data_IF_557347309294
#
_entry.id   IF_557347309294
#
_cell.length_a   1.000
_cell.length_b   1.000
_cell.length_c   1.000
_cell.angle_alpha   90.00
_cell.angle_beta   90.00
_cell.angle_gamma   90.00
#
_symmetry.space_group_name_H-M   'P 1'
#
loop_
_entity.id
_entity.type
_entity.pdbx_description
1 polymer ?
#
# COMPACT_ATOMS: atom_id res chain seq x y z
N UNK A 1 5.17 1.08 -2.03
CA UNK A 1 3.58 0.86 -1.68
C UNK A 1 3.27 2.34 -2.49
N UNK A 2 3.26 3.84 -1.99
CA UNK A 2 2.19 5.16 -2.30
C UNK A 2 3.10 5.19 -3.90
N UNK A 3 4.37 5.07 -4.72
CA UNK A 3 4.32 4.96 -5.90
C UNK A 3 3.12 3.58 -6.98
N UNK A 4 3.81 2.90 -6.30
CA UNK A 4 2.95 1.42 -6.91
C UNK A 4 1.98 2.08 -7.39
N UNK A 5 1.13 2.34 -6.01
CA UNK A 5 -0.46 2.28 -6.31
C UNK A 5 -0.81 4.05 -7.02
N UNK A 6 -0.16 4.35 -6.99
CA UNK A 6 -0.32 5.92 -7.76
C UNK A 6 -0.29 5.50 -9.57
N UNK A 7 0.71 4.30 -10.16
CA UNK A 7 1.30 3.90 -11.25
C UNK A 7 0.54 2.98 -11.57
N UNK A 8 0.19 1.92 -10.90
CA UNK A 8 -0.49 0.80 -11.03
C UNK A 8 -1.74 0.45 -11.06
N UNK A 9 -2.67 1.35 -10.30
CA UNK A 9 -4.18 1.75 -10.00
C UNK A 9 -4.47 2.48 -9.80
N UNK A 10 -3.51 3.50 -11.01
CA UNK A 10 -4.19 5.23 -10.85
C UNK A 10 -5.01 5.87 -9.42
N UNK A 11 -4.23 5.99 -8.77
CA UNK A 11 -4.83 6.21 -7.74
C UNK A 11 -4.18 7.70 -7.14
N UNK A 12 -4.51 8.92 -7.03
CA UNK A 12 -3.79 9.56 -5.89
C UNK A 12 -3.79 9.59 -4.23
N UNK A 13 -2.70 9.91 -4.09
CA UNK A 13 -2.42 9.27 -3.03
C UNK A 13 -2.30 10.38 -1.74
N UNK A 14 -3.50 10.69 -0.57
CA UNK A 14 -3.25 12.00 0.26
C UNK A 14 -3.20 11.38 1.20
N UNK A 15 -1.97 12.04 1.92
CA UNK A 15 -0.87 11.62 3.10
C UNK A 15 -2.20 12.04 4.43
N UNK A 16 -2.51 10.96 4.93
CA UNK A 16 -3.59 11.20 6.02
C UNK A 16 -2.74 11.81 7.51
N UNK A 17 -2.74 12.58 8.12
CA UNK A 17 -2.02 13.56 9.37
C UNK A 17 -2.92 13.71 10.66
N UNK A 18 -4.35 13.03 10.22
CA UNK A 18 -5.25 12.67 11.66
C UNK A 18 -4.97 11.45 12.92
N UNK A 19 -4.18 11.70 13.23
CA UNK A 19 -3.35 10.45 14.12
C UNK A 19 -4.41 9.94 15.65
N UNK A 20 -5.66 11.02 15.45
CA UNK A 20 -6.53 10.61 17.22
C UNK A 20 -7.23 9.66 17.33
N UNK A 21 -8.02 9.26 15.95
CA UNK A 21 -9.16 8.43 16.39
C UNK A 21 -9.22 7.50 14.99
N UNK A 22 -8.09 8.20 13.78
CA UNK A 22 -8.61 7.03 12.60
C UNK A 22 -6.81 5.61 12.32
N UNK A 23 -7.01 5.16 13.29
CA UNK A 23 -5.61 4.54 13.78
C UNK A 23 -5.26 3.40 12.42
N UNK A 24 -6.46 2.95 11.81
CA UNK A 24 -6.20 1.73 10.73
C UNK A 24 -5.56 1.88 9.53
N UNK A 25 -5.09 3.09 9.25
CA UNK A 25 -4.28 3.44 7.68
C UNK A 25 -3.64 4.46 7.32
N UNK A 26 -2.46 4.60 6.78
CA UNK A 26 -1.56 5.65 6.82
C UNK A 26 -1.99 6.93 5.66
N UNK A 27 -2.58 5.97 4.64
CA UNK A 27 -3.02 7.07 3.01
C UNK A 27 -4.32 6.99 2.93
N UNK A 28 -4.81 8.16 2.49
CA UNK A 28 -6.37 8.12 1.70
C UNK A 28 -6.21 8.06 0.01
N UNK A 29 -6.97 7.42 -0.65
CA UNK A 29 -6.57 7.53 -1.77
C UNK A 29 -8.15 7.65 -2.31
N UNK A 30 -7.25 8.63 -4.12
CA UNK A 30 -8.47 8.79 -5.18
C UNK A 30 -8.22 8.38 -5.79
N UNK A 31 -9.15 7.53 -6.97
CA UNK A 31 -8.72 7.12 -8.05
C UNK A 31 -9.16 7.95 -9.17
N UNK A 32 -8.04 7.94 -9.94
CA UNK A 32 -7.86 9.59 -10.97
C UNK A 32 -9.34 9.90 -11.90
N UNK A 33 -9.65 8.76 -12.53
CA UNK A 33 -10.47 8.26 -13.08
C UNK A 33 -12.34 8.59 -13.02
N UNK A 34 -12.23 7.67 -11.69
CA UNK A 34 -13.88 7.53 -11.28
C UNK A 34 -13.81 7.94 -10.00
N UNK A 35 -13.07 8.69 -9.52
CA UNK A 35 -13.28 9.31 -8.06
C UNK A 35 -13.74 8.38 -7.32
N UNK A 36 -13.36 7.44 -7.16
CA UNK A 36 -13.57 5.88 -6.29
C UNK A 36 -12.75 6.22 -5.23
N UNK A 37 -13.09 6.40 -4.09
CA UNK A 37 -12.25 6.49 -2.34
C UNK A 37 -11.56 5.18 -2.34
N UNK A 38 -10.46 4.92 -1.24
CA UNK A 38 -9.94 3.90 -1.09
C UNK A 38 -8.92 4.18 0.16
N UNK A 39 -8.10 3.24 1.00
CA UNK A 39 -6.98 3.55 1.97
C UNK A 39 -6.08 2.47 1.68
N UNK A 40 -5.09 2.66 2.21
CA UNK A 40 -3.63 2.26 2.40
C UNK A 40 -3.10 2.02 3.57
N UNK A 41 -2.91 0.85 4.25
CA UNK A 41 -1.82 0.55 5.54
C UNK A 41 -0.70 -0.55 4.86
N UNK A 42 0.96 -0.04 5.69
CA UNK A 42 1.56 -0.68 5.70
C UNK A 42 1.89 -0.70 7.09
N UNK A 43 2.31 -2.10 6.96
CA UNK A 43 3.39 -3.17 8.32
C UNK A 43 4.85 -3.31 7.92
N UNK A 44 5.70 -3.21 8.97
CA UNK A 44 7.02 -3.93 8.62
C UNK A 44 6.80 -5.43 8.55
N UNK A 45 7.73 -5.77 9.68
CA UNK A 45 7.68 -7.43 9.44
C UNK A 45 6.73 -8.05 10.14
N UNK A 46 5.81 -7.40 11.29
CA UNK A 46 4.55 -7.58 11.51
C UNK A 46 3.41 -7.66 10.52
N UNK A 47 2.92 -8.98 10.68
CA UNK A 47 1.67 -9.69 10.09
C UNK A 47 -0.12 -8.63 10.25
N UNK A 48 -0.73 -8.20 9.30
CA UNK A 48 -1.74 -7.77 9.73
C UNK A 48 -2.96 -8.35 9.60
N UNK A 49 -3.99 -7.57 10.26
CA UNK A 49 -4.83 -8.58 10.57
C UNK A 49 -6.11 -8.12 9.31
N UNK A 50 -6.50 -8.70 8.72
CA UNK A 50 -7.88 -7.89 8.10
C UNK A 50 -9.14 -8.37 8.33
N UNK A 51 -9.42 -8.60 9.48
CA UNK A 51 -10.76 -8.19 10.73
C UNK A 51 -10.45 -6.80 10.85
N UNK A 52 -9.06 -6.44 11.33
CA UNK A 52 -9.41 -4.84 11.93
C UNK A 52 -9.66 -4.10 10.83
N UNK A 53 -10.21 -3.75 9.91
CA UNK A 53 -9.80 -3.23 8.61
C UNK A 53 -11.68 -3.21 8.26
N UNK A 54 -12.34 -4.42 9.27
CA UNK A 54 -13.96 -4.95 8.75
C UNK A 54 -15.12 -3.66 8.99
N UNK A 55 -15.15 -2.60 9.34
CA UNK A 55 -15.65 -1.48 9.57
C UNK A 55 -15.59 -0.22 8.65
N UNK A 56 -14.42 -0.51 7.34
CA UNK A 56 -14.52 0.60 6.61
C UNK A 56 -15.03 -0.39 5.33
N UNK A 57 -15.98 0.94 5.00
CA UNK A 57 -16.58 1.01 3.70
C UNK A 57 -16.62 1.65 2.72
N UNK A 58 -15.02 1.07 2.08
CA UNK A 58 -14.10 1.11 1.32
C UNK A 58 -12.93 0.19 0.79
N UNK A 59 -12.64 0.66 -0.37
CA UNK A 59 -11.45 -0.50 -0.87
C UNK A 59 -10.01 -0.09 -0.05
N UNK A 60 -9.88 -1.23 0.29
CA UNK A 60 -8.40 -1.38 1.39
C UNK A 60 -7.22 -1.98 0.70
N UNK A 61 -6.14 -1.42 0.78
CA UNK A 61 -5.01 -1.85 0.19
C UNK A 61 -3.82 -1.95 1.67
N UNK A 62 -3.57 -3.14 1.54
CA UNK A 62 -2.78 -3.86 2.74
C UNK A 62 -1.12 -4.45 2.24
N UNK A 63 -0.37 -3.80 2.87
CA UNK A 63 0.85 -4.00 2.63
C UNK A 63 1.65 -4.64 3.82
N UNK A 64 2.00 -6.19 4.21
CA UNK A 64 3.02 -6.48 5.34
C UNK A 64 4.31 -6.76 4.51
N UNK A 65 5.32 -6.09 5.25
CA UNK A 65 6.51 -6.65 4.42
C UNK A 65 7.17 -7.96 4.87
N UNK A 66 6.24 -8.46 5.79
CA UNK A 66 6.51 -9.96 6.00
C UNK A 66 5.76 -11.08 5.53
N UNK A 67 5.12 -10.33 4.51
CA UNK A 67 4.05 -11.25 3.46
C UNK A 67 2.62 -12.00 3.62
N UNK A 68 2.67 -11.86 5.62
CA UNK A 68 1.65 -12.28 6.26
C UNK A 68 0.42 -11.76 6.55
N UNK A 69 -0.40 -12.58 6.89
CA UNK A 69 -2.03 -11.94 6.91
C UNK A 69 -2.55 -12.77 7.23
N UNK A 70 -3.30 -12.45 8.63
CA UNK A 70 -4.79 -13.03 9.31
C UNK A 70 -6.04 -12.53 9.29
N UNK A 71 -6.60 -13.53 9.42
CA UNK A 71 -8.07 -12.89 9.51
C UNK A 71 -8.95 -13.57 7.97
N UNK A 72 -9.91 -13.38 7.64
CA UNK A 72 -10.88 -13.79 6.45
C UNK A 72 -10.83 -13.00 5.57
N UNK A 73 -10.61 -13.18 4.25
CA UNK A 73 -10.45 -12.68 2.92
C UNK A 73 -11.50 -11.47 2.53
N UNK A 74 -11.67 -10.59 2.41
CA UNK A 74 -12.61 -9.74 2.19
C UNK A 74 -12.84 -9.01 0.63
N UNK A 75 -13.58 -8.76 0.07
CA UNK A 75 -13.90 -8.35 -1.25
C UNK A 75 -13.60 -6.94 -1.89
N UNK A 76 -13.22 -6.21 -0.40
CA UNK A 76 -12.86 -4.82 -0.51
C UNK A 76 -11.82 -4.56 -0.04
N UNK A 77 -11.41 -5.91 0.04
CA UNK A 77 -9.55 -5.84 0.55
C UNK A 77 -8.85 -6.54 -0.36
N UNK A 78 -7.85 -5.80 -0.33
CA UNK A 78 -6.86 -6.32 -1.19
C UNK A 78 -5.40 -6.60 -0.65
N UNK A 79 -4.73 -7.55 -0.22
CA UNK A 79 -3.65 -7.90 0.28
C UNK A 79 -2.24 -7.73 -0.64
N UNK A 80 -1.33 -6.97 -0.93
CA UNK A 80 -0.05 -7.04 -1.33
C UNK A 80 0.87 -7.85 -1.28
N UNK A 81 1.22 -8.39 -1.85
CA UNK A 81 2.45 -9.38 -1.98
C UNK A 81 3.62 -8.48 -1.92
N UNK A 82 4.70 -8.23 -0.86
CA UNK A 82 5.90 -7.70 -1.29
C UNK A 82 6.86 -7.77 -2.22
N UNK A 83 6.87 -9.37 -2.76
CA UNK A 83 7.80 -9.58 -4.17
C UNK A 83 6.77 -9.02 -4.86
N UNK A 84 6.16 -8.41 -5.13
CA UNK A 84 5.64 -7.40 -6.31
C UNK A 84 5.55 -6.10 -5.89
N UNK A 85 5.97 -5.31 -4.82
CA UNK A 85 6.36 -4.21 -5.11
C UNK A 85 7.92 -4.18 -5.11
N UNK A 86 8.73 -5.02 -4.65
CA UNK A 86 10.21 -5.37 -4.80
C UNK A 86 10.38 -5.56 -6.40
N UNK A 87 9.53 -6.10 -7.62
CA UNK A 87 9.42 -6.32 -8.70
C UNK A 87 9.65 -4.91 -8.84
N UNK A 88 8.09 -4.18 -8.63
CA UNK A 88 7.59 -3.14 -9.62
C UNK A 88 8.86 -1.83 -9.46
N UNK A 89 9.82 -1.94 -8.04
CA UNK A 89 10.86 -1.12 -7.68
C UNK A 89 11.72 -1.36 -8.79
N UNK A 90 12.09 -2.59 -9.50
CA UNK A 90 13.02 -3.21 -9.84
C UNK A 90 12.91 -2.60 -11.71
N UNK A 91 11.39 -2.46 -11.85
CA UNK A 91 10.97 -2.40 -13.25
C UNK A 91 10.74 -0.93 -13.39
N UNK A 92 10.89 -0.26 -12.39
CA UNK A 92 10.59 1.66 -12.09
C UNK A 92 11.66 2.34 -11.58
N UNK A 93 12.53 1.44 -11.86
CA UNK A 93 14.01 2.54 -10.86
C UNK A 93 14.06 4.15 -11.50
N UNK A 94 13.59 4.46 -12.43
CA UNK A 94 13.20 5.88 -13.12
C UNK A 94 12.65 6.32 -11.72
N UNK A 95 11.19 6.02 -11.39
CA UNK A 95 10.80 6.72 -10.63
C UNK A 95 11.40 6.86 -9.71
N UNK A 96 11.63 6.21 -9.06
CA UNK A 96 13.20 6.44 -7.65
C UNK A 96 13.46 7.64 -7.56
N UNK A 97 13.90 8.20 -6.50
CA UNK A 97 15.45 8.91 -5.84
C UNK A 97 16.46 8.45 -6.27
N UNK A 98 17.37 9.00 -6.51
CA UNK A 98 18.38 8.66 -7.23
C UNK A 98 19.54 8.16 -6.11
N UNK A 99 19.25 8.75 -4.18
CA UNK A 99 19.28 8.34 -3.41
C UNK A 99 19.22 6.31 -3.31
N UNK A 100 17.87 6.16 -3.71
CA UNK A 100 17.44 4.69 -3.83
C UNK A 100 17.94 3.52 -4.85
N UNK A 101 17.96 4.31 -6.28
CA UNK A 101 18.55 3.70 -7.11
C UNK A 101 19.85 3.00 -6.83
N UNK A 102 20.64 4.26 -6.53
CA UNK A 102 22.40 3.00 -5.52
C UNK A 102 22.08 1.77 -4.42
N UNK A 103 20.79 1.79 -3.97
CA UNK A 103 20.60 0.81 -3.13
C UNK A 103 20.09 -0.36 -4.06
N UNK A 104 19.17 -0.17 -4.69
CA UNK A 104 18.51 -1.25 -5.45
C UNK A 104 19.72 -1.74 -6.62
N UNK A 105 20.77 -1.36 -7.00
CA UNK A 105 22.06 -2.06 -7.80
C UNK A 105 22.39 -2.20 -7.04
N UNK A 106 22.93 -2.20 -5.83
CA UNK A 106 23.57 -3.19 -4.83
C UNK A 106 22.78 -4.50 -4.42
N UNK A 107 21.64 -4.29 -4.32
CA UNK A 107 21.00 -5.21 -3.87
C UNK A 107 20.23 -6.04 -4.64
N UNK A 108 20.28 -6.04 -6.00
CA UNK A 108 19.74 -6.73 -6.98
C UNK A 108 20.32 -8.04 -7.16
#
# INVERSE_FOLDING_TARGET
MAIYLQVTQDYHIIPSSCKDDTMTYEFELKHRQTGKSAVASKSGWTPLNIDDYDKLDTDIFLLATSGQYHGKPKSNIKTIDPDVICKFLYEQTHLLPDKMKVWIELTR
#
